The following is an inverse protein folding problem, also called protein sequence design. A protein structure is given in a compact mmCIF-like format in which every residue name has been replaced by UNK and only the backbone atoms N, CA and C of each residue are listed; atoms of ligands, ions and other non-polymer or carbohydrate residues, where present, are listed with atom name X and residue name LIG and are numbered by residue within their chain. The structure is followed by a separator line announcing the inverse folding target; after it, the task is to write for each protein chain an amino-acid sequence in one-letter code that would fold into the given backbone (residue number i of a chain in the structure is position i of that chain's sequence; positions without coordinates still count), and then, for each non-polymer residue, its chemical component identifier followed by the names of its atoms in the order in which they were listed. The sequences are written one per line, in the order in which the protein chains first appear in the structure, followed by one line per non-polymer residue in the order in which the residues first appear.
data_IF_039022330661
#
_entry.id   IF_039022330661
#
_cell.length_a   1.000
_cell.length_b   1.000
_cell.length_c   1.000
_cell.angle_alpha   90.00
_cell.angle_beta   90.00
_cell.angle_gamma   90.00
#
_symmetry.space_group_name_H-M   'P 1'
#
loop_
_entity.id
_entity.type
_entity.pdbx_description
1 polymer ?
#
# COMPACT_ATOMS: atom_id res chain seq x y z
N UNK A 1 -17.73 -16.75 23.55
CA UNK A 1 -17.03 -17.25 22.48
C UNK A 1 -16.86 -16.86 21.27
N UNK A 2 -15.88 -15.90 20.67
CA UNK A 2 -15.44 -14.66 20.18
C UNK A 2 -14.97 -16.12 18.79
N UNK A 3 -15.97 -16.21 17.90
CA UNK A 3 -15.22 -16.97 16.15
C UNK A 3 -14.72 -15.98 15.73
N UNK A 4 -13.40 -16.40 15.61
CA UNK A 4 -12.83 -15.45 14.66
C UNK A 4 -12.71 -15.12 13.18
N UNK A 5 -13.09 -14.65 12.64
CA UNK A 5 -13.35 -14.48 11.39
C UNK A 5 -12.85 -15.10 10.65
N UNK A 6 -13.42 -16.61 9.71
CA UNK A 6 -12.82 -17.55 9.11
C UNK A 6 -12.50 -16.79 7.14
N UNK A 7 -11.21 -16.25 7.32
CA UNK A 7 -10.95 -15.65 6.13
C UNK A 7 -11.46 -16.81 4.88
N UNK A 8 -11.03 -17.72 5.35
CA UNK A 8 -11.41 -19.09 4.21
C UNK A 8 -12.87 -19.21 3.83
N UNK A 9 -14.03 -18.71 4.80
CA UNK A 9 -14.74 -18.35 4.65
C UNK A 9 -15.76 -17.81 3.11
N UNK A 10 -14.99 -16.28 3.19
CA UNK A 10 -14.83 -15.24 2.14
C UNK A 10 -14.29 -15.43 0.94
N UNK A 11 -13.22 -16.43 1.21
CA UNK A 11 -12.61 -17.21 -0.27
C UNK A 11 -13.62 -17.77 -1.17
N UNK A 12 -14.63 -18.31 -0.31
CA UNK A 12 -15.26 -19.63 -0.83
C UNK A 12 -16.61 -18.84 -1.50
N UNK A 13 -17.40 -17.91 -1.48
CA UNK A 13 -18.11 -16.75 -1.84
C UNK A 13 -18.28 -16.09 -2.69
N UNK A 14 -17.22 -15.23 -2.88
CA UNK A 14 -16.65 -14.41 -3.93
C UNK A 14 -16.06 -15.36 -5.07
N UNK A 15 -16.64 -14.79 -6.34
CA UNK A 15 -15.62 -15.00 -7.27
C UNK A 15 -14.04 -14.53 -6.49
N UNK A 16 -13.15 -15.41 -7.05
CA UNK A 16 -11.79 -15.53 -6.44
C UNK A 16 -11.16 -14.44 -6.55
N UNK A 17 -10.83 -13.31 -5.77
CA UNK A 17 -9.69 -12.21 -6.02
C UNK A 17 -8.69 -12.58 -6.88
N UNK A 18 -8.96 -12.87 -8.03
CA UNK A 18 -7.88 -13.90 -9.37
C UNK A 18 -6.29 -13.31 -9.16
N UNK A 19 -6.19 -11.55 -8.53
CA UNK A 19 -4.94 -11.49 -7.94
C UNK A 19 -4.48 -11.67 -6.87
N UNK A 20 -3.56 -12.45 -6.72
CA UNK A 20 -2.72 -12.79 -5.86
C UNK A 20 -0.81 -12.26 -6.55
N UNK A 21 -0.76 -11.33 -5.88
CA UNK A 21 0.44 -10.75 -6.07
C UNK A 21 1.50 -11.49 -5.08
N UNK A 22 2.63 -12.19 -5.52
CA UNK A 22 3.69 -12.81 -5.12
C UNK A 22 4.33 -11.71 -4.50
N UNK A 23 4.78 -12.07 -2.83
CA UNK A 23 5.92 -11.07 -2.37
C UNK A 23 7.04 -11.38 -3.57
N UNK A 24 7.59 -10.11 -3.87
CA UNK A 24 8.87 -10.05 -4.57
C UNK A 24 10.09 -9.23 -4.10
N UNK A 25 10.56 -10.12 -2.88
CA UNK A 25 11.67 -9.58 -2.14
C UNK A 25 13.15 -9.45 -3.13
N UNK A 26 13.64 -8.83 -3.41
CA UNK A 26 15.12 -8.86 -3.37
C UNK A 26 16.18 -9.50 -2.73
N UNK A 27 16.48 -10.72 -3.43
CA UNK A 27 17.32 -11.63 -2.44
C UNK A 27 18.42 -11.38 -2.22
N UNK A 28 18.56 -10.96 -0.85
CA UNK A 28 19.97 -11.27 -0.31
C UNK A 28 19.68 -11.72 0.60
N UNK A 29 21.28 -12.65 0.96
CA UNK A 29 20.98 -14.00 2.09
C UNK A 29 21.03 -13.41 3.29
N UNK A 30 20.26 -13.88 4.01
CA UNK A 30 19.98 -13.95 5.61
C UNK A 30 18.81 -12.97 6.07
N UNK A 31 18.34 -14.16 6.75
CA UNK A 31 17.02 -13.69 8.01
C UNK A 31 15.45 -13.12 6.81
N UNK A 32 14.44 -14.56 6.80
CA UNK A 32 13.40 -14.16 6.65
C UNK A 32 12.83 -13.83 5.21
N UNK A 33 12.90 -15.17 4.68
CA UNK A 33 12.61 -15.48 3.44
C UNK A 33 10.87 -15.55 3.56
N UNK A 34 9.96 -14.14 3.85
CA UNK A 34 8.59 -14.18 3.73
C UNK A 34 7.96 -14.88 2.16
N UNK A 35 8.30 -16.07 1.99
CA UNK A 35 7.23 -17.07 1.32
C UNK A 35 5.92 -16.75 1.24
N UNK A 36 5.34 -15.78 1.09
CA UNK A 36 4.13 -15.49 0.94
C UNK A 36 3.57 -14.62 -0.06
N UNK A 37 1.74 -14.59 0.29
CA UNK A 37 1.10 -13.33 -0.56
C UNK A 37 1.35 -11.69 0.06
N UNK A 38 1.44 -10.94 -0.79
CA UNK A 38 1.05 -9.41 -0.45
C UNK A 38 -0.14 -9.46 0.10
N UNK A 39 -0.28 -8.81 1.08
CA UNK A 39 -1.73 -8.94 2.05
C UNK A 39 -2.60 -7.34 2.19
N UNK A 40 -1.59 -6.31 1.81
CA UNK A 40 -1.90 -5.02 1.66
C UNK A 40 -2.86 -4.68 0.63
N UNK A 41 -3.89 -5.57 0.03
CA UNK A 41 -5.21 -5.44 -1.00
C UNK A 41 -5.64 -4.54 -0.68
N UNK A 42 -6.10 -3.30 0.09
CA UNK A 42 -6.77 -2.35 0.61
C UNK A 42 -6.16 -1.51 0.19
N UNK A 43 -4.67 -0.85 -0.46
CA UNK A 43 -3.91 -0.35 -1.37
C UNK A 43 -4.58 -0.45 -2.67
N UNK A 44 -5.21 -0.99 -3.57
CA UNK A 44 -5.82 -0.73 -4.37
C UNK A 44 -7.43 -0.72 -4.46
N UNK A 45 -8.05 1.18 -4.13
CA UNK A 45 -8.81 1.24 -3.78
C UNK A 45 -10.39 0.14 -4.59
N UNK A 46 -9.88 -0.63 -6.00
CA UNK A 46 -11.03 -1.64 -6.42
C UNK A 46 -10.74 -3.05 -4.95
N UNK A 47 -10.03 -3.24 -5.25
CA UNK A 47 -9.45 -4.34 -3.89
C UNK A 47 -10.35 -4.00 -2.70
N UNK A 48 -9.91 -3.28 -2.59
CA UNK A 48 -10.54 -2.22 -1.10
C UNK A 48 -12.49 -2.35 -1.23
N UNK A 49 -12.89 -2.18 -2.46
CA UNK A 49 -14.50 -2.50 -2.39
C UNK A 49 -14.95 -3.62 -2.65
N UNK A 50 -13.83 -4.76 -2.94
CA UNK A 50 -14.65 -5.74 -3.20
C UNK A 50 -14.35 -5.93 -2.12
N UNK A 51 -13.95 -6.03 -0.50
CA UNK A 51 -13.87 -6.44 0.04
C UNK A 51 -14.65 -5.87 1.00
N UNK A 52 -15.16 -4.92 0.92
CA UNK A 52 -16.13 -4.02 1.07
C UNK A 52 -17.73 -4.84 1.04
N UNK A 53 -17.72 -5.17 -0.40
CA UNK A 53 -19.13 -5.82 -0.53
C UNK A 53 -18.97 -7.08 0.29
N UNK A 54 -18.25 -7.78 0.31
CA UNK A 54 -17.77 -9.11 1.07
C UNK A 54 -17.95 -9.23 2.54
N UNK A 55 -17.95 -7.46 3.09
CA UNK A 55 -17.93 -7.34 4.36
C UNK A 55 -19.71 -7.26 4.44
N UNK A 56 -20.69 -6.25 3.41
CA UNK A 56 -21.48 -6.09 3.87
C UNK A 56 -22.51 -7.45 3.43
N UNK A 57 -22.31 -8.16 2.65
CA UNK A 57 -22.85 -9.72 2.31
C UNK A 57 -22.55 -10.17 3.36
N UNK A 58 -21.91 -10.11 4.18
CA UNK A 58 -21.84 -11.03 5.58
C UNK A 58 -22.72 -10.49 6.89
N UNK A 59 -22.41 -9.00 6.79
CA UNK A 59 -22.84 -8.63 7.84
C UNK A 59 -25.07 -8.38 7.77
N UNK A 60 -25.12 -8.58 6.29
CA UNK A 60 -26.71 -9.02 6.14
C UNK A 60 -26.95 -9.89 6.62
N UNK A 61 -26.27 -11.32 6.13
CA UNK A 61 -26.69 -12.31 6.93
C UNK A 61 -26.65 -12.64 8.18
N UNK A 62 -26.10 -11.75 8.91
CA UNK A 62 -25.89 -11.60 10.35
C UNK A 62 -27.17 -11.08 11.02
N UNK A 63 -27.63 -9.42 10.61
CA UNK A 63 -28.34 -8.67 11.13
C UNK A 63 -28.97 -8.38 9.51
N UNK A 64 -30.25 -9.33 8.99
CA UNK A 64 -31.11 -8.86 7.72
C UNK A 64 -32.10 -7.76 7.81
N UNK A 65 -32.26 -7.60 9.14
CA UNK A 65 -33.04 -6.22 9.63
C UNK A 65 -32.13 -5.27 9.01
N UNK A 66 -31.25 -4.72 9.06
CA UNK A 66 -30.08 -3.63 8.91
C UNK A 66 -29.80 -3.77 7.44
N UNK A 67 -30.53 -4.73 6.37
CA UNK A 67 -29.92 -4.68 5.01
C UNK A 67 -30.15 -3.51 4.61
N UNK A 68 -31.28 -2.81 4.32
CA UNK A 68 -30.94 -1.72 3.91
C UNK A 68 -30.09 -0.65 4.17
N UNK A 69 -29.55 -0.45 5.19
CA UNK A 69 -28.57 0.39 5.93
C UNK A 69 -27.45 -0.17 5.39
N UNK A 70 -26.63 -1.50 5.46
CA UNK A 70 -25.72 -1.70 4.90
C UNK A 70 -25.37 -1.94 3.75
N UNK A 71 -26.45 -1.78 2.51
CA UNK A 71 -26.45 -1.30 0.92
C UNK A 71 -26.21 -0.17 0.77
N UNK A 72 -26.97 1.23 1.51
CA UNK A 72 -26.80 2.24 1.42
C UNK A 72 -25.04 2.49 1.98
N UNK A 73 -24.64 2.10 3.19
CA UNK A 73 -23.16 2.93 3.15
C UNK A 73 -22.45 1.91 2.61
N UNK A 74 -22.77 0.99 2.18
CA UNK A 74 -21.82 -0.11 0.80
C UNK A 74 -21.59 0.98 -0.30
N UNK A 75 -22.79 1.44 -1.18
CA UNK A 75 -23.03 2.33 -2.15
C UNK A 75 -22.09 3.70 -1.74
N UNK A 76 -22.44 4.22 -0.77
CA UNK A 76 -21.51 5.60 -0.39
C UNK A 76 -20.07 5.50 0.16
N UNK A 77 -19.27 4.28 0.04
CA UNK A 77 -18.40 3.80 0.28
C UNK A 77 -17.61 3.57 -1.16
N UNK A 78 -18.13 2.61 -2.05
CA UNK A 78 -17.95 2.59 -3.37
C UNK A 78 -18.12 3.65 -4.17
N UNK A 79 -18.56 4.48 -4.16
CA UNK A 79 -18.49 6.25 -4.69
C UNK A 79 -17.34 7.02 -4.07
N UNK A 80 -17.08 6.91 -2.93
CA UNK A 80 -15.94 7.31 -2.08
C UNK A 80 -14.53 6.77 -2.56
N UNK A 81 -14.20 5.18 -2.76
CA UNK A 81 -13.25 4.88 -2.93
C UNK A 81 -12.88 4.70 -4.75
N UNK A 82 -13.64 4.89 -5.27
CA UNK A 82 -13.71 5.13 -6.98
C UNK A 82 -13.70 6.37 -7.38
N UNK A 83 -13.77 7.83 -6.65
CA UNK A 83 -13.44 9.15 -6.52
C UNK A 83 -11.63 8.65 -6.41
N UNK A 84 -11.33 8.29 -5.32
CA UNK A 84 -9.86 8.14 -4.37
C UNK A 84 -9.45 7.67 -5.81
N UNK A 85 -9.51 6.42 -6.11
CA UNK A 85 -8.81 5.66 -7.35
C UNK A 85 -8.43 6.71 -8.38
N UNK A 86 -9.91 7.28 -9.19
CA UNK A 86 -9.23 8.13 -10.19
C UNK A 86 -8.27 9.16 -9.80
N UNK A 87 -8.51 9.51 -8.61
CA UNK A 87 -7.60 10.60 -7.85
C UNK A 87 -6.07 10.41 -8.09
N UNK A 88 -5.74 9.18 -7.48
CA UNK A 88 -4.51 8.07 -7.41
C UNK A 88 -4.26 7.82 -8.72
N UNK A 89 -5.10 7.75 -9.55
CA UNK A 89 -5.00 7.38 -11.18
C UNK A 89 -4.00 8.62 -11.98
N UNK A 90 -4.59 9.38 -11.92
CA UNK A 90 -4.30 10.89 -12.25
C UNK A 90 -2.88 10.86 -11.52
N UNK A 91 -2.57 11.00 -9.88
CA UNK A 91 -1.74 11.26 -9.52
C UNK A 91 -0.31 10.74 -9.51
N UNK A 92 -0.17 9.19 -9.96
CA UNK A 92 0.81 8.25 -10.10
C UNK A 92 1.09 8.37 -11.80
N UNK A 93 0.17 9.26 -12.89
CA UNK A 93 0.38 9.21 -13.94
C UNK A 93 1.12 10.02 -14.09
N UNK A 94 1.69 11.70 -13.21
CA UNK A 94 2.38 12.04 -13.44
C UNK A 94 3.86 11.84 -12.95
N UNK A 95 3.84 11.09 -12.38
CA UNK A 95 5.03 10.08 -12.19
C UNK A 95 5.60 9.13 -13.51
N UNK A 96 4.92 9.12 -14.50
CA UNK A 96 5.23 8.11 -15.67
C UNK A 96 5.67 7.05 -15.60
N UNK A 97 7.00 6.82 -16.20
CA UNK A 97 7.58 5.40 -15.95
C UNK A 97 8.87 5.24 -15.41
N UNK A 98 9.23 6.77 -14.32
CA UNK A 98 10.04 6.87 -13.48
C UNK A 98 10.49 5.80 -12.89
N UNK A 99 11.15 5.24 -12.58
CA UNK A 99 11.81 4.45 -11.17
C UNK A 99 11.45 4.89 -9.79
N UNK A 100 11.00 4.73 -9.09
CA UNK A 100 10.57 4.36 -7.62
C UNK A 100 11.14 3.37 -6.65
N UNK A 101 12.16 3.93 -5.48
CA UNK A 101 12.43 2.93 -4.33
C UNK A 101 11.41 3.06 -3.00
N UNK A 102 10.75 2.26 -3.15
CA UNK A 102 9.71 1.45 -2.10
C UNK A 102 10.66 1.39 -0.47
N UNK A 103 10.24 1.95 0.56
CA UNK A 103 11.25 1.63 1.62
C UNK A 103 10.97 0.23 2.39
N UNK A 104 9.90 -0.13 1.96
CA UNK A 104 9.25 -1.44 2.52
C UNK A 104 8.64 -2.17 1.32
N UNK A 105 8.69 -3.37 1.03
CA UNK A 105 7.76 -4.40 0.73
C UNK A 105 6.06 -4.31 0.92
N UNK A 106 5.76 -3.12 0.65
CA UNK A 106 4.45 -3.29 1.06
C UNK A 106 3.39 -2.43 0.21
N UNK A 107 3.91 -2.27 -0.75
CA UNK A 107 2.95 -1.34 -1.93
C UNK A 107 2.90 -2.62 -3.27
N UNK A 108 2.45 -3.85 -3.15
CA UNK A 108 3.03 -4.21 -4.51
C UNK A 108 1.44 -4.17 -5.01
N UNK A 109 -0.08 -3.77 -4.50
CA UNK A 109 -0.95 -3.93 -5.09
C UNK A 109 -1.28 -2.30 -5.74
N UNK A 110 -0.57 -1.85 -4.79
CA UNK A 110 -0.47 -0.40 -5.60
C UNK A 110 0.29 -0.10 -6.90
N UNK A 111 1.49 -0.47 -6.72
CA UNK A 111 2.23 -0.78 -7.63
C UNK A 111 1.56 -1.57 -8.93
N UNK A 112 1.37 -2.32 -8.95
CA UNK A 112 0.36 -3.12 -9.91
C UNK A 112 -0.98 -2.31 -10.43
N UNK A 113 -1.74 -1.88 -8.87
CA UNK A 113 -2.72 -1.23 -10.29
C UNK A 113 -2.96 0.52 -10.82
N UNK A 114 -1.40 1.02 -10.30
CA UNK A 114 -1.07 2.12 -11.12
C UNK A 114 0.39 2.30 -11.75
N UNK A 115 0.79 0.95 -12.55
CA UNK A 115 1.42 0.67 -13.49
C UNK A 115 3.28 1.25 -12.96
N UNK A 116 2.83 0.89 -11.39
CA UNK A 116 4.71 2.14 -11.24
C UNK A 116 5.77 1.40 -11.10
N UNK A 117 6.87 1.48 -12.34
CA UNK A 117 8.01 1.05 -11.52
C UNK A 117 8.87 0.91 -10.48
N UNK A 118 8.53 0.23 -9.45
CA UNK A 118 8.84 0.35 -8.17
C UNK A 118 9.75 -0.84 -8.05
N UNK A 119 10.79 -0.53 -7.01
CA UNK A 119 11.73 -1.98 -6.59
C UNK A 119 11.54 -1.19 -4.51
N UNK A 120 11.65 -2.54 -4.37
CA UNK A 120 11.48 -2.63 -2.00
C UNK A 120 12.76 -2.63 -1.63
N UNK A 121 12.89 -1.70 -0.68
CA UNK A 121 14.30 -2.57 0.35
C UNK A 121 13.64 -2.95 1.47
N UNK A 122 14.33 -3.27 2.82
CA UNK A 122 13.90 -3.32 4.07
C UNK A 122 14.11 -2.37 5.50
N UNK A 123 14.00 -1.22 4.40
CA UNK A 123 14.20 0.02 5.91
C UNK A 123 12.76 0.35 6.52
N UNK A 124 13.29 0.38 7.52
CA UNK A 124 12.08 0.67 8.76
C UNK A 124 12.53 2.61 8.98
N UNK A 125 11.42 3.04 8.79
CA UNK A 125 11.39 4.82 8.94
C UNK A 125 12.18 5.29 10.30
N UNK A 126 11.83 4.74 11.34
CA UNK A 126 12.07 4.67 12.74
C UNK A 126 14.07 4.11 12.96
N UNK A 127 14.30 3.29 12.00
CA UNK A 127 16.20 2.91 12.18
C UNK A 127 17.01 3.28 10.90
N UNK A 128 17.58 3.80 11.51
CA UNK A 128 19.02 4.27 10.90
C UNK A 128 19.52 3.00 10.09
N UNK A 129 19.78 3.89 8.67
CA UNK A 129 20.15 2.62 7.93
C UNK A 129 21.25 1.88 8.15
N UNK A 130 22.01 0.77 8.05
CA UNK A 130 23.37 0.48 7.98
C UNK A 130 24.09 0.61 7.01
N UNK A 131 25.46 0.74 7.25
CA UNK A 131 26.47 0.38 5.72
C UNK A 131 26.20 -0.12 4.77
N UNK A 132 25.46 -1.67 5.08
CA UNK A 132 25.35 -2.61 4.27
C UNK A 132 24.12 -1.95 3.26
N UNK A 133 23.07 -1.53 4.13
CA UNK A 133 21.89 -1.03 3.70
C UNK A 133 22.13 -0.07 2.56
N UNK A 134 23.08 1.12 3.27
CA UNK A 134 23.32 1.98 1.94
C UNK A 134 24.24 1.63 0.58
N UNK A 135 25.24 0.20 1.11
CA UNK A 135 25.75 -0.30 -0.63
C UNK A 135 24.69 -1.24 -0.99
N UNK A 136 23.49 -1.35 -0.52
CA UNK A 136 22.56 -2.56 -1.38
C UNK A 136 21.10 -1.58 -1.75
N UNK A 137 21.32 0.08 -1.69
CA UNK A 137 20.71 0.84 -2.16
C UNK A 137 21.42 1.41 -3.37
N UNK A 138 22.53 1.74 -3.16
CA UNK A 138 23.44 1.98 -3.95
C UNK A 138 23.48 0.91 -5.65
N UNK A 139 23.77 -0.48 -5.09
CA UNK A 139 23.80 -1.29 -5.96
C UNK A 139 22.28 -1.37 -6.80
N UNK A 140 21.15 -1.12 -6.16
CA UNK A 140 19.76 -1.09 -6.69
C UNK A 140 19.61 0.24 -7.95
N UNK A 141 20.52 0.89 -7.15
CA UNK A 141 20.53 2.18 -8.77
C UNK A 141 20.82 1.92 -9.41
N UNK A 142 22.00 1.18 -9.88
CA UNK A 142 22.44 1.36 -10.61
C UNK A 142 21.67 0.50 -11.92
N UNK A 143 20.79 -0.68 -11.53
CA UNK A 143 19.89 -0.96 -12.37
C UNK A 143 18.31 -0.17 -12.55
N UNK A 144 18.06 0.42 -11.85
CA UNK A 144 16.73 1.56 -11.16
C UNK A 144 17.09 2.41 -10.24
N UNK A 145 17.53 3.51 -11.39
CA UNK A 145 17.76 4.93 -11.16
C UNK A 145 17.11 5.74 -10.68
N UNK A 146 16.37 5.50 -9.62
CA UNK A 146 15.35 6.15 -8.78
C UNK A 146 15.81 7.68 -8.21
N UNK A 147 15.10 8.75 -8.49
CA UNK A 147 14.88 10.28 -7.44
C UNK A 147 13.74 9.86 -6.35
N UNK A 148 13.43 8.94 -6.14
CA UNK A 148 12.07 9.34 -5.56
C UNK A 148 12.22 7.80 -4.65
N UNK A 149 12.23 8.09 -3.32
CA UNK A 149 11.87 7.17 -1.72
C UNK A 149 10.30 7.51 -1.93
N UNK A 150 9.63 6.44 -1.35
CA UNK A 150 8.16 6.44 -1.22
C UNK A 150 8.86 5.78 0.28
N UNK A 151 8.32 6.26 1.84
CA UNK A 151 8.51 5.21 3.28
C UNK A 151 7.03 5.44 3.55
N UNK A 152 6.86 4.21 4.18
CA UNK A 152 5.31 3.71 4.89
C UNK A 152 5.21 4.82 5.90
N UNK A 153 6.12 5.48 6.76
CA UNK A 153 6.05 6.81 7.86
C UNK A 153 7.55 7.68 7.45
N UNK A 154 7.22 8.68 8.28
CA UNK A 154 8.56 9.72 8.11
C UNK A 154 9.84 9.10 8.74
N UNK A 155 10.91 8.70 7.80
CA UNK A 155 12.11 8.94 8.14
C UNK A 155 12.77 9.50 9.30
N UNK A 156 13.92 9.09 9.60
CA UNK A 156 14.50 9.82 10.60
C UNK A 156 15.57 11.04 9.52
N UNK A 157 15.27 11.95 9.95
CA UNK A 157 16.07 13.23 9.32
C UNK A 157 17.44 13.01 8.91
N UNK A 158 18.04 12.85 9.47
CA UNK A 158 19.85 12.33 8.99
C UNK A 158 19.56 11.38 7.59
N UNK A 159 18.30 10.20 7.83
CA UNK A 159 18.52 9.61 6.66
C UNK A 159 17.51 10.33 5.40
N UNK A 160 16.65 10.98 5.50
CA UNK A 160 16.43 12.19 4.50
C UNK A 160 17.05 13.10 4.14
N UNK A 161 18.21 13.64 4.73
CA UNK A 161 19.05 14.59 4.26
C UNK A 161 20.23 13.86 3.29
N UNK A 162 20.56 12.50 3.68
CA UNK A 162 21.72 11.50 3.16
C UNK A 162 21.04 11.07 1.72
N UNK A 163 19.63 10.85 1.86
CA UNK A 163 18.81 10.48 0.80
C UNK A 163 19.39 11.70 -0.32
N UNK A 164 18.48 13.09 0.37
CA UNK A 164 18.54 14.30 -0.87
C UNK A 164 20.44 14.52 -1.16
N UNK A 165 20.97 14.29 0.04
CA UNK A 165 22.57 14.61 -0.71
C UNK A 165 22.89 13.84 -1.74
N UNK A 166 21.96 12.51 -2.07
CA UNK A 166 22.39 11.87 -3.49
C UNK A 166 21.63 11.85 -4.47
N UNK A 167 20.39 13.18 -4.31
CA UNK A 167 19.69 13.92 -5.62
C UNK A 167 18.28 12.22 -5.36
N UNK A 168 18.12 11.97 -4.00
CA UNK A 168 17.28 11.12 -3.64
C UNK A 168 15.67 11.51 -2.87
N UNK A 169 14.91 12.04 -3.43
CA UNK A 169 14.12 12.81 -3.27
C UNK A 169 13.17 11.72 -1.99
N UNK A 170 12.19 12.25 -0.81
CA UNK A 170 11.50 11.24 0.04
C UNK A 170 10.27 11.67 0.37
N UNK A 171 9.05 10.71 0.20
CA UNK A 171 8.07 10.83 0.06
C UNK A 171 7.38 10.20 1.35
N UNK A 172 6.71 10.34 2.13
CA UNK A 172 5.59 9.59 2.99
C UNK A 172 4.29 9.35 1.97
N UNK A 173 3.79 8.00 2.29
CA UNK A 173 2.90 7.33 1.80
C UNK A 173 2.32 5.77 2.62
N UNK A 174 1.78 6.76 3.77
CA UNK A 174 0.86 5.66 4.88
C UNK A 174 0.35 4.73 4.46
N UNK A 175 0.54 3.31 4.31
CA UNK A 175 0.08 2.13 4.27
C UNK A 175 -1.21 1.88 4.78
N UNK A 176 -2.05 2.63 5.81
CA UNK A 176 -2.41 2.57 6.71
C UNK A 176 -3.32 1.48 7.25
N UNK A 177 -2.28 0.83 6.96
CA UNK A 177 -2.22 -0.87 8.31
C UNK A 177 -2.80 -0.87 9.37
N UNK A 178 -2.84 0.28 10.21
CA UNK A 178 -3.16 0.43 11.53
C UNK A 178 -3.96 1.53 11.63
N UNK A 179 -4.38 1.63 13.34
CA UNK A 179 -5.40 2.82 13.40
C UNK A 179 -4.62 3.84 12.73
N UNK A 180 -5.63 5.08 11.74
CA UNK A 180 -4.30 6.14 11.76
C UNK A 180 -4.74 7.10 13.25
N UNK A 181 -3.67 7.75 12.81
CA UNK A 181 -3.30 9.02 13.60
C UNK A 181 -4.64 10.12 13.94
N UNK A 182 -4.97 10.13 12.97
CA UNK A 182 -6.54 10.98 12.05
C UNK A 182 -7.17 10.58 11.14
N UNK A 183 -8.36 11.18 10.99
CA UNK A 183 -9.37 10.46 10.04
C UNK A 183 -9.45 9.16 9.85
N UNK A 184 -10.18 8.69 8.77
CA UNK A 184 -9.95 7.75 8.00
C UNK A 184 -9.24 7.49 7.06
N UNK A 185 -9.65 5.64 6.38
CA UNK A 185 -8.78 5.56 5.23
C UNK A 185 -8.65 6.64 4.39
N UNK A 186 -9.60 7.04 3.75
CA UNK A 186 -9.99 7.74 2.52
C UNK A 186 -9.05 9.07 3.03
N UNK A 187 -9.51 9.15 4.26
CA UNK A 187 -8.27 10.94 4.24
C UNK A 187 -6.92 10.57 4.51
N UNK A 188 -6.47 9.08 5.01
CA UNK A 188 -5.22 8.80 5.19
C UNK A 188 -4.47 9.06 3.22
N UNK A 189 -5.12 7.84 2.38
CA UNK A 189 -5.28 8.25 1.18
C UNK A 189 -5.36 9.40 0.35
N UNK A 190 -6.18 10.28 0.53
CA UNK A 190 -5.60 11.64 0.50
C UNK A 190 -4.55 12.59 0.41
N UNK A 191 -4.36 12.21 1.82
CA UNK A 191 -3.00 13.00 2.54
C UNK A 191 -1.59 12.71 1.74
N UNK A 192 -2.20 11.30 1.91
CA UNK A 192 -0.61 10.20 1.09
C UNK A 192 -0.49 11.10 -0.37
N UNK A 193 -1.82 11.26 -1.16
CA UNK A 193 -1.83 11.50 -2.88
C UNK A 193 -1.06 13.20 -2.73
N UNK A 194 -1.59 14.05 -1.75
CA UNK A 194 -1.40 15.10 -1.75
C UNK A 194 0.19 15.31 -1.35
N UNK A 195 1.19 14.69 -0.92
CA UNK A 195 2.58 14.61 -0.72
C UNK A 195 3.24 14.40 -1.59
N UNK A 196 2.65 12.69 -2.76
CA UNK A 196 2.93 12.84 -3.78
C UNK A 196 3.05 13.67 -5.13
N UNK A 197 1.94 14.68 -4.83
CA UNK A 197 2.53 15.72 -5.84
C UNK A 197 2.65 16.64 -5.39
N UNK A 198 4.07 16.96 -4.39
CA UNK A 198 4.73 17.70 -3.93
C UNK A 198 6.42 17.23 -4.43
N UNK A 199 6.33 16.03 -4.38
CA UNK A 199 7.40 15.26 -4.47
C UNK A 199 7.89 15.06 -6.23
#
# INVERSE_FOLDING_TARGET
MTRLFDLDHAERTAEPLSVRIPLQVARHEAVHEHHGWAFTTWLDPQMAALQAQAIAVALTELAPASEVAFNQRLKELEQRLQQLDRNLEATFATLGHRPVVFSHPVYQYLQARYGINGRSLHWEPEIAPSTRDWIDLQKLLIDHPAALMVWEGEPLADTRKKLADQGIDSVVFEPAGNHPEGGDYYEVMERNRRQLLKA
#
